data_IF_068421151070
#
_entry.id   IF_068421151070
#
_cell.length_a   1.000
_cell.length_b   1.000
_cell.length_c   1.000
_cell.angle_alpha   90.00
_cell.angle_beta   90.00
_cell.angle_gamma   90.00
#
_symmetry.space_group_name_H-M   'P 1'
#
loop_
_entity.id
_entity.type
_entity.pdbx_description
1 polymer ?
#
# COMPACT_ATOMS: atom_id res chain seq x y z
N UNK A 1 44.18 -4.22 1.11
CA UNK A 1 43.93 -2.46 0.99
C UNK A 1 42.62 -2.13 1.35
N UNK A 2 42.77 -1.63 2.32
CA UNK A 2 41.15 -1.20 2.36
C UNK A 2 41.43 0.19 2.50
N UNK A 3 40.98 1.39 1.90
CA UNK A 3 40.74 2.68 2.42
C UNK A 3 39.22 3.42 2.61
N UNK A 4 39.24 4.01 3.72
CA UNK A 4 38.64 4.39 4.32
C UNK A 4 38.17 5.85 3.39
N UNK A 5 37.00 6.31 3.34
CA UNK A 5 36.41 7.84 3.67
C UNK A 5 35.11 7.61 3.73
N UNK A 6 35.01 8.52 5.01
CA UNK A 6 34.09 9.30 5.99
C UNK A 6 33.76 10.77 5.79
N UNK A 7 32.34 11.38 5.07
CA UNK A 7 32.66 12.42 5.26
C UNK A 7 31.58 13.44 6.09
N UNK A 8 31.40 14.27 6.76
CA UNK A 8 30.83 14.54 7.62
C UNK A 8 29.49 15.42 7.80
N UNK A 9 28.77 15.68 8.99
CA UNK A 9 27.02 16.50 9.04
C UNK A 9 27.53 17.95 9.15
N UNK A 10 26.62 18.41 9.54
CA UNK A 10 25.87 19.76 9.97
C UNK A 10 25.11 21.16 8.15
N UNK A 11 24.75 21.78 8.62
CA UNK A 11 23.91 22.48 10.40
C UNK A 11 22.37 22.59 10.19
N UNK A 12 21.61 22.79 11.33
CA UNK A 12 20.48 22.94 11.81
C UNK A 12 20.42 24.63 12.01
N UNK A 13 19.36 24.83 11.55
CA UNK A 13 18.96 26.68 11.42
C UNK A 13 18.00 27.30 13.00
N UNK A 14 18.34 28.13 13.12
CA UNK A 14 17.32 28.58 14.37
C UNK A 14 17.29 30.33 14.00
N UNK A 15 15.94 30.78 13.76
CA UNK A 15 15.51 32.33 14.32
C UNK A 15 13.77 32.35 14.59
N UNK A 16 13.08 32.26 15.30
CA UNK A 16 13.25 33.76 16.68
C UNK A 16 13.17 35.09 15.72
N UNK A 17 11.95 35.37 16.14
CA UNK A 17 11.58 37.12 16.08
C UNK A 17 9.79 37.08 16.42
N UNK A 18 9.23 37.71 17.57
CA UNK A 18 9.68 38.54 18.62
C UNK A 18 8.78 40.12 17.95
N UNK A 19 7.69 40.49 18.89
CA UNK A 19 7.14 41.48 19.67
C UNK A 19 6.31 42.57 18.45
N UNK A 20 5.04 42.83 18.95
CA UNK A 20 4.19 43.83 19.66
C UNK A 20 2.65 44.11 19.85
N UNK A 21 3.01 44.79 21.18
CA UNK A 21 1.84 45.31 21.21
C UNK A 21 1.77 46.91 21.88
N UNK A 22 0.94 47.65 22.41
CA UNK A 22 -0.13 48.79 21.79
C UNK A 22 0.13 50.02 21.37
N UNK A 23 -0.94 50.83 21.53
CA UNK A 23 -1.31 51.60 22.42
C UNK A 23 -3.21 51.66 22.47
N UNK A 24 -3.84 52.82 23.20
CA UNK A 24 -4.93 52.89 23.86
C UNK A 24 -5.38 54.22 23.64
N UNK A 25 -6.50 54.82 23.96
CA UNK A 25 -6.94 55.99 23.91
C UNK A 25 -8.14 56.34 23.49
N UNK A 26 -9.54 57.14 23.64
CA UNK A 26 -10.35 56.91 24.60
C UNK A 26 -11.64 58.08 24.12
N UNK A 27 -12.71 57.64 25.08
CA UNK A 27 -14.03 57.91 25.55
C UNK A 27 -14.27 59.14 24.61
N UNK A 28 -15.95 59.49 24.33
CA UNK A 28 -16.74 60.33 24.35
C UNK A 28 -18.20 59.86 24.75
N UNK A 29 -18.93 60.23 25.62
CA UNK A 29 -19.99 59.95 26.27
C UNK A 29 -20.69 61.25 25.50
N UNK A 30 -22.72 61.19 25.99
CA UNK A 30 -23.70 60.09 26.10
C UNK A 30 -25.23 60.96 25.68
N UNK A 31 -25.96 60.23 24.76
CA UNK A 31 -27.29 60.53 24.97
C UNK A 31 -28.68 59.61 25.20
N UNK A 32 -28.97 60.38 26.36
CA UNK A 32 -30.50 59.28 26.73
C UNK A 32 -31.14 59.66 26.10
N UNK A 33 -32.21 58.85 25.57
CA UNK A 33 -33.38 58.27 25.49
C UNK A 33 -34.17 57.23 25.86
N UNK A 34 -35.43 57.49 27.02
CA UNK A 34 -36.39 57.20 27.04
C UNK A 34 -36.86 55.42 26.78
N UNK A 35 -36.58 54.77 27.89
CA UNK A 35 -37.42 53.56 28.16
C UNK A 35 -39.12 53.16 27.51
N UNK A 36 -39.03 52.45 26.34
CA UNK A 36 -40.17 51.66 26.50
C UNK A 36 -39.74 50.41 26.41
N UNK A 37 -40.62 49.45 27.53
CA UNK A 37 -40.44 48.44 28.06
C UNK A 37 -41.28 47.41 27.07
N UNK A 38 -40.85 47.17 25.67
CA UNK A 38 -41.78 45.95 25.46
C UNK A 38 -41.01 44.49 25.91
N UNK A 39 -41.85 43.84 26.95
CA UNK A 39 -41.38 42.82 27.46
C UNK A 39 -41.50 41.59 25.78
N UNK A 40 -40.36 41.65 24.87
CA UNK A 40 -40.13 40.41 24.36
C UNK A 40 -39.88 39.64 25.07
N UNK A 41 -39.85 38.37 25.67
CA UNK A 41 -39.92 37.26 25.91
C UNK A 41 -38.61 36.48 24.76
N UNK A 42 -37.63 37.21 24.46
CA UNK A 42 -36.58 36.86 23.75
C UNK A 42 -36.28 35.57 24.70
N UNK A 43 -36.93 34.10 23.66
CA UNK A 43 -36.77 33.38 24.32
C UNK A 43 -35.23 32.77 23.72
N UNK A 44 -33.87 32.83 24.83
CA UNK A 44 -32.90 32.84 24.40
C UNK A 44 -32.58 31.24 24.03
N UNK A 45 -32.88 31.52 22.00
CA UNK A 45 -32.29 30.47 21.21
C UNK A 45 -31.10 29.76 21.15
N UNK A 46 -31.01 28.66 22.24
CA UNK A 46 -29.67 28.16 22.83
C UNK A 46 -29.03 27.75 21.80
N UNK A 47 -28.00 28.39 20.94
CA UNK A 47 -27.42 28.28 20.01
C UNK A 47 -26.28 26.89 19.90
N UNK A 48 -26.42 26.28 21.29
CA UNK A 48 -25.30 25.08 21.22
C UNK A 48 -26.66 23.89 20.54
N UNK A 49 -27.61 23.96 20.25
CA UNK A 49 -28.18 22.56 19.90
C UNK A 49 -28.08 22.85 18.14
N UNK A 50 -27.84 23.71 17.33
CA UNK A 50 -27.80 23.54 16.11
C UNK A 50 -26.14 23.41 15.69
N UNK A 51 -25.17 24.02 16.96
CA UNK A 51 -23.60 23.25 16.66
C UNK A 51 -23.73 21.87 17.21
N UNK A 52 -24.51 21.26 17.96
CA UNK A 52 -24.60 19.86 18.43
C UNK A 52 -24.70 18.88 16.98
N UNK A 53 -25.94 19.25 16.54
CA UNK A 53 -26.12 18.84 15.32
C UNK A 53 -24.91 18.73 13.83
N UNK A 54 -24.92 19.64 13.88
CA UNK A 54 -23.35 20.20 12.91
C UNK A 54 -22.08 19.13 12.65
N UNK A 55 -21.26 19.41 14.65
CA UNK A 55 -20.64 18.22 14.99
C UNK A 55 -21.03 16.71 14.74
N UNK A 56 -21.95 16.28 15.19
CA UNK A 56 -22.60 14.85 14.90
C UNK A 56 -22.61 14.44 14.08
N UNK A 57 -23.27 15.48 12.98
CA UNK A 57 -23.09 15.07 10.91
C UNK A 57 -22.03 15.04 10.30
N UNK A 58 -20.77 16.15 11.11
CA UNK A 58 -19.38 15.67 10.55
C UNK A 58 -18.77 14.18 10.73
N UNK A 59 -18.87 14.22 12.32
CA UNK A 59 -18.32 12.84 13.24
C UNK A 59 -19.03 11.71 12.34
N UNK A 60 -20.40 11.32 12.10
CA UNK A 60 -20.98 10.47 11.20
C UNK A 60 -20.19 10.07 9.73
N UNK A 61 -20.31 11.81 8.85
CA UNK A 61 -19.65 11.28 7.65
C UNK A 61 -17.88 10.73 7.59
N UNK A 62 -17.54 11.51 8.45
CA UNK A 62 -15.87 11.15 8.85
C UNK A 62 -15.90 9.64 9.52
N UNK A 63 -16.65 9.15 9.73
CA UNK A 63 -16.94 7.37 9.93
C UNK A 63 -17.34 6.90 8.66
N UNK A 64 -18.48 6.95 8.24
CA UNK A 64 -18.80 6.18 7.25
C UNK A 64 -17.71 6.31 6.10
N UNK A 65 -17.20 7.79 5.65
CA UNK A 65 -15.85 7.96 4.92
C UNK A 65 -14.76 6.94 5.08
N UNK A 66 -14.50 6.91 6.43
CA UNK A 66 -13.17 6.09 7.33
C UNK A 66 -13.72 4.68 6.93
N UNK A 67 -14.67 4.40 7.16
CA UNK A 67 -15.11 2.76 6.52
C UNK A 67 -14.95 2.29 5.22
N UNK A 68 -15.64 3.90 4.49
CA UNK A 68 -15.26 3.19 3.13
C UNK A 68 -13.85 3.00 2.52
N UNK A 69 -13.23 4.17 2.58
CA UNK A 69 -11.51 4.37 2.62
C UNK A 69 -11.17 2.91 2.99
N UNK A 70 -11.38 2.44 4.27
CA UNK A 70 -10.52 0.90 4.78
C UNK A 70 -10.80 0.32 3.79
N UNK A 71 -12.30 -0.15 3.15
CA UNK A 71 -12.94 -1.49 2.27
C UNK A 71 -12.09 -1.80 0.98
N UNK A 72 -12.36 -0.25 0.21
CA UNK A 72 -11.68 0.32 -0.56
C UNK A 72 -9.92 -0.06 -1.16
N UNK A 73 -9.08 0.08 0.09
CA UNK A 73 -8.08 -0.32 -0.06
C UNK A 73 -7.74 -1.49 -0.57
N UNK A 74 -6.73 -1.59 -2.09
CA UNK A 74 -6.55 -2.71 -2.49
C UNK A 74 -5.72 -4.05 -1.21
N UNK A 75 -5.72 -5.14 -1.37
CA UNK A 75 -5.22 -5.90 -0.76
C UNK A 75 -3.54 -6.03 -0.93
N UNK A 76 -2.67 -6.72 -0.13
CA UNK A 76 -1.64 -6.75 -0.16
C UNK A 76 -1.66 -8.10 -1.30
N UNK A 77 -2.37 -8.48 -1.59
CA UNK A 77 -1.90 -9.69 -2.96
C UNK A 77 -2.24 -9.11 -4.39
N UNK A 78 -3.10 -7.89 -4.15
CA UNK A 78 -3.54 -6.82 -5.45
C UNK A 78 -2.70 -5.99 -5.86
N UNK A 79 -1.93 -5.69 -4.72
CA UNK A 79 -0.79 -4.22 -5.28
C UNK A 79 0.48 -5.56 -5.37
N UNK A 80 0.63 -6.56 -4.55
CA UNK A 80 1.84 -7.92 -5.60
C UNK A 80 1.39 -8.16 -6.88
N UNK A 81 0.25 -8.15 -7.21
CA UNK A 81 0.24 -8.37 -8.69
C UNK A 81 0.32 -7.07 -9.69
N UNK A 82 -0.19 -5.98 -9.23
CA UNK A 82 0.20 -4.53 -9.37
C UNK A 82 1.46 -4.92 -10.22
N UNK A 83 2.32 -4.69 -9.34
CA UNK A 83 4.09 -5.21 -9.25
C UNK A 83 4.55 -5.65 -9.93
N UNK A 84 4.20 -7.13 -9.64
CA UNK A 84 5.22 -8.16 -10.19
C UNK A 84 3.99 -8.80 -11.71
N UNK A 85 2.94 -8.44 -12.13
CA UNK A 85 2.22 -9.01 -12.93
C UNK A 85 2.49 -8.84 -13.98
N UNK A 86 2.37 -9.64 -15.30
CA UNK A 86 3.39 -9.48 -16.78
C UNK A 86 4.91 -9.28 -16.74
N UNK A 87 5.08 -8.20 -17.97
CA UNK A 87 6.52 -7.96 -17.49
C UNK A 87 7.35 -7.13 -16.52
N UNK A 88 6.11 -7.19 -15.70
CA UNK A 88 7.00 -5.80 -14.79
C UNK A 88 7.72 -6.33 -13.80
N UNK A 89 7.86 -8.12 -13.28
CA UNK A 89 8.83 -8.53 -12.75
C UNK A 89 10.35 -8.65 -13.48
N UNK A 90 10.06 -8.54 -14.71
CA UNK A 90 10.95 -8.69 -15.79
C UNK A 90 11.71 -7.37 -15.72
N UNK A 91 10.90 -6.03 -15.76
CA UNK A 91 11.38 -4.72 -15.81
C UNK A 91 12.50 -4.85 -13.97
N UNK A 92 11.80 -5.22 -13.11
CA UNK A 92 12.45 -4.80 -11.58
C UNK A 92 13.60 -5.71 -11.85
N UNK A 93 13.94 -6.79 -12.69
CA UNK A 93 14.88 -7.35 -12.36
C UNK A 93 16.31 -6.83 -13.25
N UNK A 94 15.78 -6.45 -14.23
CA UNK A 94 16.93 -6.03 -15.30
C UNK A 94 17.02 -4.24 -14.78
N UNK A 95 16.25 -3.62 -14.17
CA UNK A 95 16.26 -2.28 -13.43
C UNK A 95 16.93 -2.20 -12.49
N UNK A 96 16.97 -3.48 -11.34
CA UNK A 96 18.15 -3.52 -10.50
C UNK A 96 19.56 -3.96 -10.83
N UNK A 97 19.48 -4.43 -11.74
CA UNK A 97 20.84 -4.93 -12.63
C UNK A 97 21.40 -3.66 -13.54
N UNK A 98 21.10 -3.12 -13.96
CA UNK A 98 21.17 -1.87 -14.66
C UNK A 98 21.14 -2.39 -16.16
N UNK A 99 20.27 -3.04 -16.73
CA UNK A 99 20.69 -3.73 -18.31
C UNK A 99 19.24 -3.17 -19.13
N UNK A 100 19.78 -2.59 -20.14
CA UNK A 100 18.13 -2.46 -21.22
C UNK A 100 17.68 -3.37 -21.54
N UNK A 101 16.35 -3.28 -21.00
CA UNK A 101 15.19 -4.37 -21.62
C UNK A 101 14.29 -4.24 -22.40
N UNK A 102 14.48 -3.49 -23.21
CA UNK A 102 13.51 -2.90 -24.09
C UNK A 102 13.23 -3.97 -25.21
N UNK A 103 14.26 -4.48 -26.01
CA UNK A 103 14.32 -5.45 -26.73
C UNK A 103 13.36 -7.06 -26.36
N UNK A 104 13.54 -6.95 -25.27
CA UNK A 104 13.73 -8.55 -24.00
C UNK A 104 12.29 -8.50 -23.96
N UNK A 105 11.80 -7.60 -23.10
CA UNK A 105 10.11 -7.05 -22.75
C UNK A 105 9.29 -7.57 -24.08
N UNK A 106 9.38 -6.92 -25.25
CA UNK A 106 8.58 -7.14 -25.97
C UNK A 106 8.64 -9.18 -26.44
N UNK A 107 9.84 -9.43 -26.73
CA UNK A 107 9.70 -10.47 -26.90
C UNK A 107 9.31 -11.99 -25.96
N UNK A 108 9.58 -11.06 -24.34
CA UNK A 108 9.41 -11.85 -23.31
C UNK A 108 7.59 -11.78 -23.19
N UNK A 109 7.22 -11.02 -23.25
CA UNK A 109 5.63 -10.55 -22.77
C UNK A 109 4.17 -11.65 -23.13
N UNK A 110 4.67 -12.85 -23.95
CA UNK A 110 3.49 -13.69 -24.60
C UNK A 110 4.00 -14.79 -23.43
N UNK A 111 5.61 -15.14 -22.89
CA UNK A 111 5.35 -16.01 -21.97
C UNK A 111 5.36 -15.50 -20.51
N UNK A 112 4.83 -14.10 -20.06
CA UNK A 112 3.78 -13.91 -18.88
C UNK A 112 2.80 -13.95 -18.64
N UNK A 113 2.04 -14.34 -20.09
CA UNK A 113 0.76 -14.39 -19.76
C UNK A 113 0.28 -15.45 -18.94
N UNK A 114 -0.65 -14.83 -18.22
CA UNK A 114 -1.26 -16.09 -17.24
C UNK A 114 -0.08 -16.64 -16.13
N UNK A 115 0.94 -16.30 -16.30
CA UNK A 115 1.85 -16.63 -15.14
C UNK A 115 1.45 -16.09 -13.73
N UNK A 116 0.85 -14.69 -13.61
CA UNK A 116 0.44 -14.12 -12.15
C UNK A 116 -0.94 -14.37 -12.06
N UNK A 117 -1.85 -14.32 -11.82
CA UNK A 117 -3.69 -14.35 -11.44
C UNK A 117 -3.81 -14.07 -9.74
N UNK A 118 -5.27 -13.21 -9.69
CA UNK A 118 -5.38 -12.86 -8.66
C UNK A 118 -7.11 -13.31 -8.77
N UNK A 119 -7.63 -13.82 -7.65
CA UNK A 119 -8.69 -14.72 -7.64
C UNK A 119 -9.26 -14.15 -6.21
N UNK A 120 -10.52 -14.64 -5.94
CA UNK A 120 -11.26 -14.42 -4.21
C UNK A 120 -11.11 -12.95 -4.30
N UNK A 121 -11.67 -12.00 -4.71
CA UNK A 121 -11.79 -10.56 -4.35
C UNK A 121 -10.63 -10.34 -3.97
N UNK A 122 -9.41 -10.50 -4.14
CA UNK A 122 -7.96 -10.36 -4.09
C UNK A 122 -7.33 -10.84 -2.79
N UNK A 123 -7.98 -11.91 -2.64
CA UNK A 123 -7.72 -13.34 -1.01
C UNK A 123 -6.78 -14.06 -1.87
N UNK A 124 -7.12 -14.60 -2.72
CA UNK A 124 -6.02 -15.37 -3.35
C UNK A 124 -5.32 -14.78 -4.89
N UNK A 125 -3.51 -15.22 -4.83
CA UNK A 125 -2.89 -15.04 -5.58
C UNK A 125 -2.25 -16.43 -6.41
N UNK A 126 -2.42 -16.54 -7.60
CA UNK A 126 -1.76 -17.72 -7.67
C UNK A 126 -0.85 -17.61 -9.66
N UNK A 127 0.46 -18.36 -9.08
CA UNK A 127 1.41 -18.23 -9.56
C UNK A 127 1.80 -19.53 -10.21
N UNK A 128 1.88 -19.35 -11.98
CA UNK A 128 1.91 -20.46 -12.96
C UNK A 128 3.23 -20.37 -13.59
N UNK A 129 4.06 -20.91 -13.49
CA UNK A 129 5.28 -20.75 -14.53
C UNK A 129 5.04 -21.57 -15.63
N UNK A 130 5.87 -21.25 -16.41
CA UNK A 130 5.98 -21.91 -17.68
C UNK A 130 6.90 -23.39 -17.62
N UNK A 131 5.97 -24.49 -18.12
CA UNK A 131 6.87 -25.33 -18.54
C UNK A 131 8.38 -25.33 -19.06
N UNK A 132 9.12 -26.53 -18.61
CA UNK A 132 10.59 -26.03 -19.43
C UNK A 132 10.86 -26.23 -20.85
N UNK A 133 10.04 -26.90 -21.46
CA UNK A 133 9.84 -26.46 -23.24
C UNK A 133 9.43 -25.63 -23.19
N UNK A 134 8.46 -24.27 -22.61
CA UNK A 134 7.83 -23.06 -23.06
C UNK A 134 9.06 -22.28 -22.71
N UNK A 135 9.25 -22.33 -21.55
CA UNK A 135 10.46 -21.48 -20.69
C UNK A 135 11.38 -22.14 -20.48
N UNK A 136 12.60 -22.20 -21.34
CA UNK A 136 14.02 -23.26 -20.78
C UNK A 136 14.46 -22.15 -20.20
N UNK A 137 14.77 -20.75 -20.37
CA UNK A 137 15.70 -20.14 -19.57
C UNK A 137 14.99 -20.03 -18.07
N UNK A 138 13.85 -20.32 -17.78
CA UNK A 138 12.94 -19.96 -16.80
C UNK A 138 12.27 -19.03 -16.25
N UNK A 139 12.73 -17.80 -17.46
CA UNK A 139 12.37 -16.08 -17.09
C UNK A 139 11.15 -16.02 -16.37
N UNK A 140 9.70 -16.99 -16.19
CA UNK A 140 8.72 -16.71 -15.74
C UNK A 140 8.97 -17.30 -14.39
N UNK A 141 9.64 -17.74 -13.56
CA UNK A 141 10.22 -17.64 -12.15
C UNK A 141 10.68 -16.49 -11.62
N UNK A 142 10.34 -15.49 -12.89
CA UNK A 142 10.75 -14.22 -12.12
C UNK A 142 9.96 -13.41 -11.32
N UNK A 143 8.92 -13.91 -11.83
CA UNK A 143 7.24 -13.05 -11.16
C UNK A 143 7.21 -13.95 -9.39
N UNK A 144 7.48 -15.22 -9.76
CA UNK A 144 7.32 -15.95 -8.21
C UNK A 144 8.34 -15.21 -7.71
N UNK A 145 9.73 -14.68 -7.53
CA UNK A 145 10.63 -14.31 -7.12
C UNK A 145 10.41 -12.69 -6.48
N UNK A 146 9.67 -12.07 -7.99
CA UNK A 146 9.29 -10.83 -7.35
C UNK A 146 8.09 -10.93 -6.10
N UNK A 147 6.95 -11.67 -6.71
CA UNK A 147 5.91 -12.47 -5.84
C UNK A 147 6.70 -12.58 -3.91
N UNK A 148 7.39 -13.11 -3.82
CA UNK A 148 8.47 -13.61 -2.65
C UNK A 148 9.24 -12.46 -1.84
N UNK A 149 9.49 -11.16 -2.76
CA UNK A 149 10.10 -10.56 -1.98
C UNK A 149 8.39 -8.68 -1.78
N UNK A 150 7.70 -8.80 -2.42
CA UNK A 150 6.21 -8.33 -2.11
C UNK A 150 5.63 -8.83 -0.96
N UNK A 151 5.61 -10.27 -0.91
CA UNK A 151 4.61 -10.76 0.40
C UNK A 151 5.97 -11.88 1.01
N UNK A 152 6.48 -10.78 1.65
CA UNK A 152 8.26 -11.11 2.36
C UNK A 152 7.97 -12.42 2.85
N UNK A 153 8.39 -13.35 2.01
CA UNK A 153 8.12 -15.01 2.13
C UNK A 153 9.55 -14.97 2.64
N UNK A 154 9.40 -15.89 4.22
CA UNK A 154 10.61 -16.16 5.10
C UNK A 154 12.07 -17.05 4.33
N UNK A 155 12.79 -17.14 3.95
CA UNK A 155 13.99 -18.21 3.47
C UNK A 155 13.75 -19.37 3.57
N UNK A 156 13.29 -19.62 4.69
CA UNK A 156 12.54 -21.07 4.77
C UNK A 156 11.51 -21.98 4.67
N UNK A 157 10.99 -21.07 3.98
CA UNK A 157 9.30 -21.42 2.86
C UNK A 157 9.81 -21.30 1.43
N UNK A 158 10.76 -20.14 1.00
CA UNK A 158 11.06 -20.46 -0.50
C UNK A 158 12.01 -21.57 -0.45
N UNK A 159 13.05 -21.63 0.52
CA UNK A 159 13.88 -23.26 -0.02
C UNK A 159 13.09 -23.83 0.47
N UNK A 160 12.17 -24.57 1.03
CA UNK A 160 11.07 -25.71 0.92
C UNK A 160 10.19 -25.96 -0.55
N UNK A 161 10.25 -24.36 -1.23
CA UNK A 161 9.25 -23.91 -2.16
C UNK A 161 10.28 -24.57 -3.71
N UNK A 162 11.48 -24.51 -3.57
CA UNK A 162 12.63 -24.32 -4.68
C UNK A 162 12.85 -25.61 -4.53
N UNK A 163 13.08 -26.50 -3.01
CA UNK A 163 13.51 -28.01 -3.50
C UNK A 163 12.41 -28.77 -3.83
N UNK A 164 11.03 -28.35 -4.56
CA UNK A 164 10.07 -29.29 -4.03
C UNK A 164 10.74 -29.96 -6.07
N UNK A 165 10.59 -31.24 -6.42
CA UNK A 165 10.33 -31.75 -7.76
C UNK A 165 8.81 -32.48 -7.70
N UNK A 166 8.93 -32.82 -9.55
CA UNK A 166 7.97 -33.74 -9.93
C UNK A 166 7.30 -34.75 -8.69
N UNK A 167 7.92 -35.56 -8.02
CA UNK A 167 8.45 -36.64 -7.02
C UNK A 167 7.58 -36.18 -5.67
N UNK A 168 7.42 -35.02 -5.42
CA UNK A 168 7.56 -34.57 -4.09
C UNK A 168 6.17 -34.50 -3.92
N UNK A 169 5.07 -34.32 -4.73
CA UNK A 169 3.30 -34.18 -4.70
C UNK A 169 3.17 -31.97 -4.35
N UNK A 170 2.56 -32.03 -3.39
CA UNK A 170 1.93 -30.82 -3.07
C UNK A 170 2.75 -30.71 -1.53
N UNK A 171 2.94 -29.47 -1.79
CA UNK A 171 3.30 -28.78 0.22
C UNK A 171 2.78 -27.79 0.22
N UNK A 172 2.78 -27.79 1.51
CA UNK A 172 1.74 -26.53 2.30
C UNK A 172 2.80 -25.93 3.19
N UNK A 173 2.64 -24.14 3.11
CA UNK A 173 3.73 -23.74 4.00
C UNK A 173 2.45 -22.78 4.04
N UNK A 174 3.29 -21.85 5.91
CA UNK A 174 2.63 -20.81 6.09
C UNK A 174 3.33 -19.83 6.67
N UNK A 175 2.86 -18.55 6.68
CA UNK A 175 4.06 -17.82 7.34
C UNK A 175 3.09 -15.85 6.75
N UNK A 176 2.91 -15.21 8.13
CA UNK A 176 2.14 -13.82 8.17
C UNK A 176 0.57 -13.86 7.86
N UNK A 177 0.11 -14.83 8.08
CA UNK A 177 -1.65 -14.34 8.07
C UNK A 177 -1.10 -14.94 6.23
N UNK A 178 -0.19 -15.47 5.95
CA UNK A 178 -0.39 -16.12 4.38
C UNK A 178 -0.47 -17.97 4.63
N UNK A 179 -1.49 -18.56 3.74
CA UNK A 179 -1.29 -20.07 3.67
C UNK A 179 -0.75 -20.36 2.36
N UNK A 180 0.48 -21.32 2.06
CA UNK A 180 0.75 -21.31 0.25
C UNK A 180 0.72 -22.99 0.32
N UNK A 181 0.10 -22.79 -0.69
CA UNK A 181 -0.22 -24.78 -1.38
C UNK A 181 0.72 -24.59 -2.77
N UNK A 182 2.30 -25.53 -2.94
CA UNK A 182 2.83 -25.81 -4.09
C UNK A 182 3.30 -26.84 -4.80
N UNK A 183 3.46 -27.29 -5.84
CA UNK A 183 4.10 -28.36 -6.74
C UNK A 183 4.92 -27.82 -8.14
N UNK A 184 5.41 -28.37 -8.23
CA UNK A 184 6.51 -28.77 -9.19
C UNK A 184 6.19 -29.72 -10.54
N UNK A 185 5.91 -29.25 -11.91
CA UNK A 185 5.89 -30.57 -12.64
C UNK A 185 7.04 -30.09 -14.03
N UNK A 186 7.86 -30.07 -14.30
CA UNK A 186 8.51 -29.87 -15.44
C UNK A 186 7.65 -29.62 -17.08
N UNK A 187 6.82 -30.38 -17.04
CA UNK A 187 5.47 -30.71 -18.54
C UNK A 187 4.49 -28.96 -17.94
N UNK A 188 4.90 -28.95 -16.54
CA UNK A 188 3.14 -27.63 -16.36
C UNK A 188 3.46 -26.62 -15.42
N UNK A 189 5.62 -26.66 -15.17
CA UNK A 189 5.91 -25.49 -14.18
C UNK A 189 5.68 -25.45 -12.89
N UNK A 190 6.02 -24.43 -12.23
CA UNK A 190 5.20 -24.23 -10.65
C UNK A 190 4.08 -23.97 -10.78
N UNK A 191 3.87 -24.58 -9.98
CA UNK A 191 2.01 -23.82 -9.48
C UNK A 191 1.93 -23.79 -8.28
N UNK A 192 1.61 -22.31 -7.89
CA UNK A 192 1.94 -21.71 -6.11
C UNK A 192 0.64 -21.06 -5.89
N UNK A 193 -0.11 -21.57 -5.02
CA UNK A 193 -1.78 -20.39 -4.76
C UNK A 193 -1.18 -20.21 -3.18
N UNK A 194 -1.33 -18.92 -3.09
CA UNK A 194 -1.27 -18.30 -1.50
C UNK A 194 -2.68 -17.24 -1.20
N UNK A 195 -2.67 -17.72 0.15
CA UNK A 195 -4.16 -17.50 0.53
C UNK A 195 -3.88 -16.29 1.62
N UNK A 196 -4.37 -15.55 1.48
CA UNK A 196 -4.59 -14.63 3.12
C UNK A 196 -5.71 -15.24 4.14
N UNK A 197 -5.23 -15.62 5.07
CA UNK A 197 -6.20 -15.78 6.44
C UNK A 197 -6.61 -14.82 7.24
#
# INVERSE_FOLDING_TARGET
>A
MSDHNPNPAQPSDPSRGADAVPPAHSETEPASFATQKFSETSRKRSWKLPAIVAVGAVVVVAAAGGVVYAVTQPTQIERTYEVCGGTKALVKYFEENDWDSGDLMETAAPLYEGVLTVEDDGAALIIQTKSEDIDPLGVTALAMDCVFEELPVPGYVQSNIRAVTASSGRLTEKWDGYDATFGYHPDNGANIVIVKR
#
